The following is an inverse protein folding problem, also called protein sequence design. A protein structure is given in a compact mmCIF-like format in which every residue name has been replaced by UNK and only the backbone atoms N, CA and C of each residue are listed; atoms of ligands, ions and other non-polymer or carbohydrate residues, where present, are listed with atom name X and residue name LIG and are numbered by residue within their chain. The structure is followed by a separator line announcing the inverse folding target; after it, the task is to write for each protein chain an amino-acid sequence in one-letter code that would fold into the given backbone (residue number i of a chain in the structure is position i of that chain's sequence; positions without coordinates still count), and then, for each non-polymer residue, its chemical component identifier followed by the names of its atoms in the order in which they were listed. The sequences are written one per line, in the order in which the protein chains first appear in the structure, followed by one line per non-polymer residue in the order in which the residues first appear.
data_IF_765567998862
#
_entry.id   IF_765567998862
#
_cell.length_a   1.000
_cell.length_b   1.000
_cell.length_c   1.000
_cell.angle_alpha   90.00
_cell.angle_beta   90.00
_cell.angle_gamma   90.00
#
_symmetry.space_group_name_H-M   'P 1'
#
loop_
_entity.id
_entity.type
_entity.pdbx_description
1 polymer ?
#
# COMPACT_ATOMS: atom_id res chain seq x y z
N UNK A 1 -11.23 -3.35 19.27
CA UNK A 1 -10.78 -1.61 19.33
C UNK A 1 -9.95 -2.25 17.70
N UNK A 2 -10.11 -1.71 16.68
CA UNK A 2 -8.80 -1.75 15.40
C UNK A 2 -7.96 -0.58 16.11
N UNK A 3 -6.46 -1.30 15.57
CA UNK A 3 -5.41 -0.27 15.82
C UNK A 3 -4.64 -0.50 14.15
N UNK A 4 -4.54 0.48 13.72
CA UNK A 4 -3.63 0.75 12.49
C UNK A 4 -2.08 1.16 13.05
N UNK A 5 -1.26 0.21 13.44
CA UNK A 5 0.64 0.66 13.59
C UNK A 5 0.96 0.39 12.75
N UNK A 6 2.10 1.39 12.93
CA UNK A 6 3.07 1.57 11.78
C UNK A 6 4.34 0.79 13.16
N UNK A 7 4.91 -0.38 12.16
CA UNK A 7 6.16 -1.20 12.93
C UNK A 7 7.14 -0.13 13.43
N UNK A 8 7.61 1.43 12.05
CA UNK A 8 7.99 2.66 12.85
C UNK A 8 8.32 2.98 14.08
N UNK A 9 8.70 2.89 15.09
CA UNK A 9 8.87 3.37 16.00
C UNK A 9 8.22 5.08 16.68
N UNK A 10 7.04 4.00 17.81
CA UNK A 10 5.89 4.97 18.28
C UNK A 10 6.95 6.51 18.98
N UNK A 11 8.11 6.85 18.77
CA UNK A 11 8.80 7.54 19.53
C UNK A 11 8.76 9.00 18.38
N UNK A 12 8.52 8.90 16.99
CA UNK A 12 8.73 10.00 16.10
C UNK A 12 7.40 10.60 16.14
N UNK A 13 7.69 11.99 15.57
CA UNK A 13 6.74 12.84 15.74
C UNK A 13 5.51 12.75 14.49
N UNK A 14 4.74 13.10 14.60
CA UNK A 14 3.92 12.74 13.37
C UNK A 14 4.63 14.09 12.42
N UNK A 15 4.81 14.31 11.01
CA UNK A 15 5.12 15.39 10.52
C UNK A 15 3.45 15.85 9.25
N UNK A 16 3.92 16.77 9.10
CA UNK A 16 2.65 17.58 7.96
C UNK A 16 2.62 16.61 7.01
N UNK A 17 1.13 16.46 6.11
CA UNK A 17 1.99 16.43 4.90
C UNK A 17 2.34 17.65 4.06
N UNK A 18 2.26 18.75 4.27
CA UNK A 18 2.90 19.69 3.79
C UNK A 18 4.37 19.49 3.96
N UNK A 19 4.84 19.16 5.01
CA UNK A 19 6.37 18.87 5.33
C UNK A 19 6.60 17.52 4.23
N UNK A 20 6.12 16.84 4.13
CA UNK A 20 6.22 15.25 3.27
C UNK A 20 6.33 15.76 2.19
N UNK A 21 5.22 16.59 1.30
CA UNK A 21 5.05 17.09 0.52
C UNK A 21 6.27 18.13 -0.10
N UNK A 22 6.65 19.00 0.12
CA UNK A 22 7.44 19.72 0.20
C UNK A 22 8.82 19.57 0.23
N UNK A 23 9.57 18.19 0.95
CA UNK A 23 10.84 17.81 1.24
C UNK A 23 11.41 17.45 0.08
N UNK A 24 12.69 17.97 0.16
CA UNK A 24 13.91 17.36 -1.06
C UNK A 24 14.09 16.08 -1.08
N UNK A 25 13.83 15.10 -2.32
CA UNK A 25 14.46 13.83 -2.13
C UNK A 25 14.06 12.48 -1.32
N UNK A 26 15.29 11.76 -1.02
CA UNK A 26 14.55 10.37 -0.71
C UNK A 26 14.56 10.55 1.00
N UNK A 27 13.64 10.59 1.64
CA UNK A 27 13.09 10.66 3.00
C UNK A 27 11.67 9.31 3.47
N UNK A 28 11.90 9.02 4.57
CA UNK A 28 10.80 8.35 5.24
C UNK A 28 10.15 9.24 6.66
N UNK A 29 8.76 9.76 6.75
CA UNK A 29 8.35 10.21 7.31
C UNK A 29 7.11 9.09 8.31
N UNK A 30 6.67 9.80 9.48
CA UNK A 30 5.92 8.97 10.01
C UNK A 30 4.46 10.01 10.14
N UNK A 31 3.37 9.64 9.27
CA UNK A 31 2.60 10.45 9.28
C UNK A 31 1.15 9.63 9.81
N UNK A 32 0.64 10.33 10.96
CA UNK A 32 -0.44 10.40 11.75
C UNK A 32 -1.56 10.65 11.18
N UNK A 33 -2.54 10.03 10.30
CA UNK A 33 -3.65 10.90 9.24
C UNK A 33 -5.01 9.36 9.24
N UNK A 34 -5.65 9.47 8.27
CA UNK A 34 -6.99 8.82 7.77
C UNK A 34 -6.42 8.41 6.32
N UNK A 35 -6.58 7.06 6.48
CA UNK A 35 -6.71 6.30 5.14
C UNK A 35 -8.55 6.85 4.40
N UNK A 36 -8.40 7.54 3.20
CA UNK A 36 -9.96 7.69 2.57
C UNK A 36 -10.37 6.74 1.49
N UNK A 37 -9.67 6.60 1.29
CA UNK A 37 -9.79 5.37 -0.08
C UNK A 37 -8.74 4.57 -0.43
N UNK A 38 -8.91 3.51 -0.94
CA UNK A 38 -7.84 2.34 -1.67
C UNK A 38 -8.51 2.16 -3.20
N UNK A 39 -7.43 2.06 -4.34
CA UNK A 39 -7.16 2.22 -5.48
C UNK A 39 -6.61 1.01 -6.04
N UNK A 40 -6.73 -0.15 -7.06
CA UNK A 40 -7.87 -0.30 -6.95
C UNK A 40 -9.13 -0.79 -6.52
N UNK A 41 -10.66 -0.16 -6.36
CA UNK A 41 -11.41 -0.33 -5.61
C UNK A 41 -11.98 -1.69 -5.21
N UNK A 42 -12.17 -3.17 -6.44
CA UNK A 42 -12.30 -4.28 -6.12
C UNK A 42 -10.92 -4.89 -5.76
N UNK A 43 -11.39 -5.81 -4.68
CA UNK A 43 -10.06 -6.24 -4.02
C UNK A 43 -9.29 -7.35 -4.95
N UNK A 44 -10.11 -8.22 -6.15
CA UNK A 44 -9.46 -9.05 -6.77
C UNK A 44 -8.56 -8.65 -7.60
N UNK A 45 -8.42 -7.07 -7.46
CA UNK A 45 -7.45 -6.36 -8.44
C UNK A 45 -6.37 -5.59 -7.99
N UNK A 46 -6.60 -5.94 -6.21
CA UNK A 46 -5.51 -5.56 -5.40
C UNK A 46 -4.12 -6.42 -5.84
N UNK A 47 -4.13 -7.13 -6.31
CA UNK A 47 -2.99 -8.53 -6.30
C UNK A 47 -2.51 -8.24 -7.89
N UNK A 48 -0.83 -8.22 -8.04
CA UNK A 48 -0.09 -8.03 -9.40
C UNK A 48 0.48 -9.01 -9.15
N UNK A 49 0.93 -9.72 -10.13
CA UNK A 49 1.75 -11.20 -10.53
C UNK A 49 3.40 -10.09 -10.34
N UNK A 50 4.65 -10.44 -9.83
CA UNK A 50 5.72 -10.31 -9.88
C UNK A 50 7.01 -11.21 -9.75
N UNK A 51 7.33 -10.80 -11.05
CA UNK A 51 8.56 -11.58 -10.98
C UNK A 51 9.79 -11.22 -10.45
N UNK A 52 10.03 -12.52 -9.68
CA UNK A 52 11.32 -12.11 -8.13
C UNK A 52 12.26 -12.19 -9.21
N UNK A 53 13.05 -13.02 -10.50
CA UNK A 53 14.46 -12.85 -10.66
C UNK A 53 14.57 -11.32 -11.71
N UNK A 54 13.28 -10.72 -12.21
CA UNK A 54 13.63 -9.71 -13.01
C UNK A 54 13.58 -8.21 -11.61
N UNK A 55 13.00 -8.82 -10.60
CA UNK A 55 12.07 -7.79 -9.27
C UNK A 55 11.06 -6.88 -9.58
N UNK A 56 10.37 -7.48 -10.92
CA UNK A 56 9.18 -6.29 -11.38
C UNK A 56 8.10 -6.41 -11.56
N UNK A 57 7.05 -5.46 -10.92
CA UNK A 57 5.60 -6.27 -11.20
C UNK A 57 5.34 -6.44 -12.93
N UNK A 58 4.33 -7.65 -12.93
CA UNK A 58 4.04 -8.11 -14.39
C UNK A 58 2.81 -7.60 -15.17
N UNK A 59 2.80 -6.92 -15.84
CA UNK A 59 1.08 -6.58 -16.05
C UNK A 59 -0.16 -7.02 -16.05
N UNK A 60 -1.26 -7.08 -15.27
CA UNK A 60 -2.45 -8.05 -15.32
C UNK A 60 -2.96 -7.60 -16.34
N UNK A 61 -3.48 -8.56 -17.56
CA UNK A 61 -4.36 -7.93 -18.50
C UNK A 61 -5.63 -8.67 -17.75
N UNK A 62 -6.19 -8.24 -17.06
CA UNK A 62 -7.83 -9.08 -17.05
C UNK A 62 -7.86 -10.40 -16.55
N UNK A 63 -8.78 -11.06 -15.59
CA UNK A 63 -8.76 -11.74 -14.68
C UNK A 63 -8.10 -13.67 -15.12
N UNK A 64 -7.89 -13.69 -16.33
CA UNK A 64 -7.24 -15.30 -16.71
C UNK A 64 -6.31 -15.51 -17.57
N UNK A 65 -5.40 -14.04 -17.74
CA UNK A 65 -4.14 -14.48 -18.46
C UNK A 65 -2.84 -13.69 -17.63
N UNK A 66 -2.37 -15.07 -17.27
CA UNK A 66 -1.19 -15.15 -16.77
C UNK A 66 -0.73 -14.81 -18.03
N UNK A 67 0.29 -13.08 -17.89
CA UNK A 67 1.63 -13.41 -19.05
C UNK A 67 3.34 -13.65 -18.44
N UNK A 68 4.01 -14.35 -19.32
CA UNK A 68 5.34 -14.58 -19.10
C UNK A 68 6.25 -13.21 -18.47
N UNK A 69 7.17 -12.80 -18.31
CA UNK A 69 7.72 -11.90 -17.48
C UNK A 69 8.38 -11.51 -18.77
N UNK A 70 8.51 -10.22 -19.72
CA UNK A 70 9.35 -9.45 -20.75
C UNK A 70 10.50 -10.04 -20.79
N UNK A 71 11.14 -9.43 -19.43
CA UNK A 71 12.54 -9.40 -19.06
C UNK A 71 13.26 -11.11 -19.41
N UNK A 72 12.72 -12.34 -18.54
CA UNK A 72 13.21 -13.42 -18.70
C UNK A 72 12.65 -14.50 -18.82
N UNK A 73 11.15 -14.06 -20.08
CA UNK A 73 10.18 -14.86 -20.11
C UNK A 73 9.58 -15.69 -19.21
N UNK A 74 9.95 -16.05 -18.04
CA UNK A 74 9.23 -16.51 -17.18
C UNK A 74 7.98 -16.37 -16.55
N UNK A 75 7.42 -17.51 -16.27
CA UNK A 75 6.28 -17.54 -15.14
C UNK A 75 6.04 -16.75 -14.29
N UNK A 76 5.38 -16.01 -13.85
CA UNK A 76 5.56 -15.27 -12.62
C UNK A 76 4.63 -16.59 -11.54
N UNK A 77 5.56 -16.25 -10.19
CA UNK A 77 4.92 -17.49 -9.24
C UNK A 77 4.31 -16.95 -7.97
N UNK A 78 5.12 -15.05 -7.79
CA UNK A 78 4.60 -14.23 -7.01
C UNK A 78 3.69 -13.17 -6.76
N UNK A 79 3.29 -13.03 -6.21
CA UNK A 79 2.37 -12.09 -6.60
C UNK A 79 2.63 -11.03 -5.40
N UNK A 80 2.31 -9.85 -5.32
CA UNK A 80 2.41 -8.63 -4.47
C UNK A 80 0.62 -7.75 -4.47
N UNK A 81 1.10 -6.85 -2.98
CA UNK A 81 -0.22 -6.11 -3.72
C UNK A 81 -0.04 -4.39 -4.09
N UNK A 82 -0.50 -3.92 -5.20
CA UNK A 82 0.16 -3.02 -5.59
C UNK A 82 -1.29 -2.24 -5.54
N UNK A 83 -1.85 -1.58 -4.26
CA UNK A 83 -2.62 -0.69 -4.26
C UNK A 83 -2.29 0.74 -4.06
N UNK A 84 -3.15 1.89 -4.32
CA UNK A 84 -2.65 3.32 -3.94
C UNK A 84 -3.71 3.59 -2.81
N UNK A 85 -3.30 4.05 -1.76
CA UNK A 85 -3.79 4.57 -0.42
C UNK A 85 -4.31 6.36 -0.33
N UNK A 86 -5.15 6.75 -0.39
CA UNK A 86 -5.42 8.37 -0.66
C UNK A 86 -4.96 8.69 1.27
N UNK A 87 -4.36 9.26 1.61
CA UNK A 87 -4.20 9.75 3.17
C UNK A 87 -4.16 11.22 2.93
N UNK A 88 -4.71 11.59 4.12
CA UNK A 88 -5.14 12.45 4.71
C UNK A 88 -4.20 12.90 5.90
N UNK A 89 -3.63 14.02 6.62
CA UNK A 89 -3.13 14.36 8.04
C UNK A 89 -4.14 14.67 8.84
N UNK A 90 -3.82 13.86 10.25
CA UNK A 90 -4.45 14.87 11.54
C UNK A 90 -3.71 16.02 11.59
N UNK A 91 -2.80 16.06 11.13
CA UNK A 91 -1.43 17.21 11.39
C UNK A 91 -1.75 18.29 10.73
N UNK A 92 -2.69 18.58 9.86
CA UNK A 92 -2.76 19.38 8.80
C UNK A 92 -4.08 19.81 8.82
N UNK A 93 -4.60 20.58 8.94
CA UNK A 93 -5.89 21.48 8.83
C UNK A 93 -5.72 22.21 7.45
N UNK A 94 -4.98 21.56 6.07
CA UNK A 94 -4.94 22.39 5.05
C UNK A 94 -5.97 21.54 4.07
N UNK A 95 -6.55 20.61 4.14
CA UNK A 95 -7.08 19.55 3.26
C UNK A 95 -6.11 18.64 2.24
N UNK A 96 -4.87 19.16 2.51
CA UNK A 96 -4.19 18.17 1.91
C UNK A 96 -4.04 16.86 1.74
N UNK A 97 -4.18 15.83 0.63
CA UNK A 97 -4.08 14.79 0.49
C UNK A 97 -2.78 13.81 0.04
N UNK A 98 -2.58 12.52 -0.13
CA UNK A 98 -1.27 12.08 -0.31
C UNK A 98 -1.55 10.49 -1.20
N UNK A 99 -1.29 10.29 -2.15
CA UNK A 99 -1.49 8.98 -2.69
C UNK A 99 -0.65 8.45 -2.53
N UNK A 100 -0.73 7.33 -1.27
CA UNK A 100 0.66 6.95 -1.57
C UNK A 100 0.22 5.14 -2.00
N UNK A 101 1.79 4.74 -2.44
CA UNK A 101 1.50 3.41 -3.17
C UNK A 101 2.27 2.33 -1.77
N UNK A 102 0.88 1.36 -1.70
CA UNK A 102 1.04 -0.18 -0.97
C UNK A 102 1.56 -1.20 -2.07
N UNK A 103 2.69 -1.47 -1.69
CA UNK A 103 3.52 -2.17 -2.81
C UNK A 103 4.14 -2.56 -1.73
N UNK A 104 3.38 -4.02 -0.97
CA UNK A 104 4.15 -4.94 -0.12
C UNK A 104 5.11 -5.81 -0.85
N UNK A 105 6.72 -5.39 -0.51
CA UNK A 105 7.89 -6.49 -0.90
C UNK A 105 8.11 -7.30 0.20
N UNK A 106 7.44 -7.69 1.15
CA UNK A 106 7.40 -8.85 1.66
C UNK A 106 5.59 -9.63 1.44
N UNK A 107 5.04 -9.12 0.72
CA UNK A 107 3.64 -9.54 0.46
C UNK A 107 2.88 -9.93 1.37
N UNK A 108 2.89 -9.67 1.90
CA UNK A 108 2.05 -9.55 3.79
C UNK A 108 2.10 -8.41 4.69
N UNK A 109 2.90 -7.80 4.85
CA UNK A 109 3.14 -6.74 5.63
C UNK A 109 1.92 -6.06 6.10
N UNK A 110 1.18 -5.19 5.14
CA UNK A 110 -0.01 -4.16 5.61
C UNK A 110 -1.05 -4.98 5.75
N UNK A 111 -1.31 -5.87 5.22
CA UNK A 111 -3.33 -6.64 5.55
C UNK A 111 -2.46 -7.99 6.41
N UNK A 112 -1.24 -8.49 6.65
CA UNK A 112 -1.30 -9.72 7.32
C UNK A 112 -1.87 -10.87 6.70
N UNK A 113 -1.29 -10.97 5.37
CA UNK A 113 -2.52 -11.61 4.63
C UNK A 113 -1.50 -11.90 3.31
N UNK A 114 -1.32 -13.15 3.08
CA UNK A 114 -0.19 -13.11 1.84
C UNK A 114 -1.03 -12.79 0.82
N UNK A 115 0.13 -12.28 -0.36
CA UNK A 115 -0.97 -11.86 -1.97
C UNK A 115 -0.90 -13.10 -2.52
N UNK A 116 -0.80 -14.01 -2.24
CA UNK A 116 -0.95 -15.11 -2.93
C UNK A 116 -2.00 -15.84 -2.59
N UNK A 117 -2.40 -15.62 -1.59
CA UNK A 117 -4.01 -16.18 -1.07
C UNK A 117 -4.89 -15.32 -1.80
N UNK A 118 -4.65 -14.21 -2.19
CA UNK A 118 -6.22 -13.78 -3.39
C UNK A 118 -5.99 -14.08 -4.62
N UNK A 119 -5.10 -14.93 -5.26
CA UNK A 119 -4.88 -15.04 -6.29
C UNK A 119 -5.51 -16.36 -6.52
N UNK A 120 -7.01 -16.51 -6.07
CA UNK A 120 -7.77 -17.94 -7.06
C UNK A 120 -8.74 -17.96 -6.19
N UNK A 121 -9.68 -18.50 -7.05
CA UNK A 121 -11.26 -18.56 -6.77
C UNK A 121 -11.87 -18.91 -5.30
N UNK A 122 -10.91 -19.58 -4.49
CA UNK A 122 -11.35 -20.46 -3.08
C UNK A 122 -10.94 -19.64 -1.78
N UNK A 123 -10.12 -18.32 -1.66
CA UNK A 123 -10.25 -17.97 -0.66
C UNK A 123 -11.00 -16.49 -0.35
N UNK A 124 -12.19 -17.48 0.15
CA UNK A 124 -13.37 -16.04 0.39
C UNK A 124 -12.94 -15.16 1.88
N UNK A 125 -12.60 -15.96 2.50
CA UNK A 125 -12.15 -15.52 3.97
C UNK A 125 -10.89 -14.58 3.52
N UNK A 126 -9.65 -14.97 3.30
CA UNK A 126 -8.75 -13.76 2.95
C UNK A 126 -9.45 -12.59 2.50
N UNK A 127 -10.44 -12.67 0.91
CA UNK A 127 -10.90 -11.45 0.62
C UNK A 127 -11.79 -10.78 1.44
N UNK A 128 -12.23 -11.11 2.45
CA UNK A 128 -13.69 -10.29 3.49
C UNK A 128 -12.67 -10.01 4.76
N UNK A 129 -11.55 -11.03 4.83
CA UNK A 129 -10.62 -10.47 5.81
C UNK A 129 -10.15 -8.54 5.71
N UNK A 130 -9.55 -8.49 4.26
CA UNK A 130 -9.17 -7.65 3.56
C UNK A 130 -10.20 -6.17 3.27
N UNK A 131 -11.58 -6.97 2.68
CA UNK A 131 -12.38 -5.80 2.88
C UNK A 131 -12.59 -5.41 4.03
N UNK A 132 -12.99 -6.56 5.20
CA UNK A 132 -13.09 -5.94 7.02
C UNK A 132 -12.13 -4.89 7.12
N UNK A 133 -10.36 -4.80 6.61
CA UNK A 133 -9.44 -3.99 6.89
C UNK A 133 -9.75 -2.44 6.54
N UNK A 134 -10.06 -2.66 5.45
CA UNK A 134 -10.07 -1.66 4.01
C UNK A 134 -11.45 -1.25 4.89
N UNK A 135 -12.45 -1.35 4.48
CA UNK A 135 -13.55 -0.62 5.56
C UNK A 135 -13.41 -0.21 7.32
N UNK A 136 -12.88 -1.04 7.77
CA UNK A 136 -12.17 -0.03 8.97
C UNK A 136 -11.70 0.74 9.14
N UNK A 137 -10.28 0.56 8.33
CA UNK A 137 -9.21 1.62 8.06
C UNK A 137 -9.89 2.53 6.96
N UNK A 138 -10.46 2.87 6.39
CA UNK A 138 -11.09 4.09 5.48
C UNK A 138 -12.59 4.69 6.03
N UNK A 139 -13.54 3.95 7.13
CA UNK A 139 -14.13 4.78 8.20
C UNK A 139 -13.75 6.23 8.93
N UNK A 140 -14.56 7.11 8.87
CA UNK A 140 -14.35 8.29 9.19
C UNK A 140 -14.05 8.19 10.80
N UNK A 141 -13.30 9.25 11.03
CA UNK A 141 -12.54 8.94 12.09
C UNK A 141 -11.25 8.17 12.73
N UNK A 142 -11.02 7.26 11.72
CA UNK A 142 -9.73 6.02 12.38
C UNK A 142 -8.69 6.85 11.93
N UNK A 143 -8.02 7.19 12.74
CA UNK A 143 -6.54 7.77 13.10
C UNK A 143 -5.43 6.38 13.00
N UNK A 144 -4.48 6.44 11.79
CA UNK A 144 -3.47 5.49 11.45
C UNK A 144 -2.27 5.96 11.38
N UNK A 145 -1.15 5.87 12.11
CA UNK A 145 0.16 5.71 12.25
C UNK A 145 0.78 5.11 10.73
N UNK A 146 0.89 5.88 10.24
CA UNK A 146 1.52 5.20 8.57
C UNK A 146 2.76 5.45 8.46
N UNK A 147 4.00 4.86 8.60
CA UNK A 147 5.16 5.09 7.93
C UNK A 147 5.27 5.22 6.48
N UNK A 148 5.93 6.27 5.57
CA UNK A 148 5.95 6.82 4.18
C UNK A 148 6.88 7.20 3.66
N UNK A 149 7.35 6.15 2.73
CA UNK A 149 8.96 6.83 1.89
C UNK A 149 8.66 7.43 0.80
N UNK A 150 8.88 8.15 1.09
CA UNK A 150 9.00 9.58 -0.33
C UNK A 150 10.30 9.17 -1.59
N UNK A 151 10.16 8.49 -2.41
CA UNK A 151 11.20 8.04 -3.43
C UNK A 151 10.87 9.55 -5.03
N UNK A 152 11.74 9.88 -5.13
CA UNK A 152 11.89 11.00 -5.87
C UNK A 152 12.45 10.40 -6.86
N UNK A 153 11.43 10.85 -8.49
CA UNK A 153 11.35 10.45 -9.64
C UNK A 153 12.34 11.17 -10.57
N UNK A 154 12.99 10.60 -12.09
CA UNK A 154 14.19 11.51 -12.80
C UNK A 154 12.98 12.66 -13.56
N UNK A 155 11.45 12.17 -13.63
CA UNK A 155 10.75 14.03 -13.83
C UNK A 155 10.66 14.58 -12.99
N UNK A 156 10.93 14.74 -11.92
CA UNK A 156 10.80 16.03 -11.21
C UNK A 156 9.78 15.49 -10.23
N UNK A 157 9.10 14.84 -10.46
CA UNK A 157 7.65 13.93 -9.18
C UNK A 157 8.55 13.02 -8.40
N UNK A 158 7.39 12.84 -7.29
CA UNK A 158 7.96 11.70 -6.24
C UNK A 158 6.70 10.85 -6.12
N UNK A 159 7.44 10.01 -6.12
CA UNK A 159 6.33 8.63 -5.45
C UNK A 159 6.56 8.34 -3.91
N UNK A 160 5.44 8.12 -3.28
CA UNK A 160 5.12 7.89 -1.68
C UNK A 160 4.73 6.29 -1.80
N UNK A 161 5.29 5.47 -0.90
CA UNK A 161 5.20 4.24 -0.32
C UNK A 161 5.03 4.11 0.73
N UNK A 162 3.65 3.79 1.07
CA UNK A 162 3.51 2.96 2.55
C UNK A 162 4.07 1.91 2.92
N UNK A 163 5.20 1.81 4.01
CA UNK A 163 6.29 0.94 4.28
C UNK A 163 6.26 0.58 5.77
N UNK A 164 6.47 -0.54 6.47
CA UNK A 164 6.83 -0.89 7.39
C UNK A 164 5.86 -0.29 8.44
N UNK A 165 4.39 -0.87 8.07
CA UNK A 165 2.45 -0.60 8.60
C UNK A 165 2.04 -1.71 8.48
N UNK A 166 1.94 -1.85 9.78
CA UNK A 166 0.64 -3.02 9.34
C UNK A 166 -0.49 -2.82 9.94
N UNK A 167 -2.14 -3.00 9.24
CA UNK A 167 -3.48 -3.48 10.11
C UNK A 167 -4.01 -4.16 10.56
N UNK A 168 -3.94 -4.07 11.71
CA UNK A 168 -4.81 -5.30 12.81
C UNK A 168 -6.23 -4.68 13.34
N UNK A 169 -7.14 -5.61 12.96
CA UNK A 169 -8.37 -5.67 12.98
C UNK A 169 -9.07 -6.12 14.21
#
# INVERSE_FOLDING_TARGET
MTTVTSTVHAAVRPSSLFTVLTHRGCARFHVRGCIRSFAPGPIARTTVPYCTQCAQLVPYVGARSRRACQGCEQMPTAFRYAVIARVTSLSDKTGLFLDALLLDEQAEQFFGIPAVDLHGSLNSQSRQRIAKIRDTVTRQGVACDLAIAKIPLPNGDAQYRIVDTIATV
#
